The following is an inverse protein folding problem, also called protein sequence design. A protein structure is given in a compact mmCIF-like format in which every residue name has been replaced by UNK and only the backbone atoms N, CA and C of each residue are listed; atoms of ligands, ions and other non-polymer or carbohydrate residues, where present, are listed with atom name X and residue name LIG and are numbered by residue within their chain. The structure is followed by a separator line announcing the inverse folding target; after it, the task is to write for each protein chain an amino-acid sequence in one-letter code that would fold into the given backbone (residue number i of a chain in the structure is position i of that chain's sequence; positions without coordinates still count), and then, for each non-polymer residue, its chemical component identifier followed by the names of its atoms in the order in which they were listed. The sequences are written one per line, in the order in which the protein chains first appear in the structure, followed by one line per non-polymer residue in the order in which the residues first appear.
data_IF_189780723207
#
_entry.id   IF_189780723207
#
_cell.length_a   1.000
_cell.length_b   1.000
_cell.length_c   1.000
_cell.angle_alpha   90.00
_cell.angle_beta   90.00
_cell.angle_gamma   90.00
#
_symmetry.space_group_name_H-M   'P 1'
#
loop_
_entity.id
_entity.type
_entity.pdbx_description
1 polymer ?
#
# COMPACT_ATOMS: atom_id res chain seq x y z
N UNK A 1 -7.94 22.80 18.87
CA UNK A 1 -7.13 21.30 18.73
C UNK A 1 -7.19 21.08 17.01
N UNK A 2 -5.88 21.49 16.43
CA UNK A 2 -5.80 20.65 15.68
C UNK A 2 -4.96 19.53 15.80
N UNK A 3 -5.13 18.13 14.90
CA UNK A 3 -5.12 17.04 14.88
C UNK A 3 -4.07 17.03 13.89
N UNK A 4 -2.32 16.76 14.38
CA UNK A 4 -1.25 16.92 13.18
C UNK A 4 -1.41 16.38 11.90
N UNK A 5 -1.48 17.12 10.96
CA UNK A 5 -1.69 16.18 9.48
C UNK A 5 -0.79 14.92 9.27
N UNK A 6 0.25 14.69 10.02
CA UNK A 6 0.93 13.65 9.58
C UNK A 6 0.37 12.11 10.76
N UNK A 7 -0.35 12.93 11.79
CA UNK A 7 -0.85 11.50 12.28
C UNK A 7 -2.37 11.40 11.69
N UNK A 8 -2.76 11.88 11.21
CA UNK A 8 -3.60 11.28 10.36
C UNK A 8 -3.15 10.34 9.24
N UNK A 9 -2.13 10.91 8.33
CA UNK A 9 -1.69 10.33 7.74
C UNK A 9 -0.99 8.55 7.90
N UNK A 10 -0.76 8.80 9.46
CA UNK A 10 -0.15 6.97 9.90
C UNK A 10 -1.26 6.83 10.68
N UNK A 11 -2.33 7.35 10.82
CA UNK A 11 -3.54 6.57 11.31
C UNK A 11 -4.09 5.50 10.04
N UNK A 12 -4.39 6.48 9.16
CA UNK A 12 -4.98 5.80 7.47
C UNK A 12 -3.56 4.90 7.42
N UNK A 13 -2.57 4.41 7.35
CA UNK A 13 -1.62 3.72 6.81
C UNK A 13 -1.55 2.41 7.38
N UNK A 14 -2.24 2.87 9.16
CA UNK A 14 -2.24 1.66 10.41
C UNK A 14 -3.43 1.18 9.60
N UNK A 15 -4.96 1.45 9.56
CA UNK A 15 -6.13 0.55 8.70
C UNK A 15 -5.58 -0.06 7.93
N UNK A 16 -4.67 0.14 6.60
CA UNK A 16 -4.16 -1.14 5.92
C UNK A 16 -3.51 -2.33 6.13
N UNK A 17 -3.05 -2.01 6.91
CA UNK A 17 -1.84 -3.45 7.62
C UNK A 17 -3.42 -4.47 8.37
N UNK A 18 -4.52 -4.32 8.99
CA UNK A 18 -5.65 -5.40 8.94
C UNK A 18 -6.38 -5.87 7.94
N UNK A 19 -6.60 -4.82 6.50
CA UNK A 19 -7.17 -4.76 5.64
C UNK A 19 -6.51 -5.86 5.14
N UNK A 20 -5.49 -5.85 4.64
CA UNK A 20 -4.49 -6.43 3.62
C UNK A 20 -4.39 -8.17 4.53
N UNK A 21 -4.06 -7.55 5.29
CA UNK A 21 -4.45 -9.24 6.22
C UNK A 21 -5.14 -9.65 6.35
N UNK A 22 -6.68 -9.24 6.87
CA UNK A 22 -8.24 -9.85 6.53
C UNK A 22 -8.36 -10.80 4.74
N UNK A 23 -8.06 -9.70 4.13
CA UNK A 23 -7.29 -10.18 2.78
C UNK A 23 -7.01 -11.54 2.57
N UNK A 24 -5.98 -11.68 3.38
CA UNK A 24 -4.94 -12.87 2.85
C UNK A 24 -5.34 -13.68 3.59
N UNK A 25 -6.22 -13.64 4.87
CA UNK A 25 -6.44 -14.99 5.13
C UNK A 25 -8.17 -15.57 5.67
N UNK A 26 -9.23 -14.43 4.88
CA UNK A 26 -10.16 -14.60 4.87
C UNK A 26 -10.66 -14.22 3.58
N UNK A 27 -10.26 -14.50 2.15
CA UNK A 27 -10.67 -14.77 1.06
C UNK A 27 -12.36 -15.00 0.86
N UNK A 28 -13.04 -14.49 1.86
CA UNK A 28 -14.77 -14.28 1.37
C UNK A 28 -15.45 -13.20 0.99
N UNK A 29 -16.50 -12.91 0.04
CA UNK A 29 -16.87 -12.12 -0.55
C UNK A 29 -17.74 -11.24 0.29
N UNK A 30 -17.58 -11.60 1.61
CA UNK A 30 -18.79 -10.83 2.56
C UNK A 30 -17.10 -9.98 3.33
N UNK A 31 -16.67 -9.70 3.45
CA UNK A 31 -14.95 -9.43 3.64
C UNK A 31 -14.48 -8.80 2.78
N UNK A 32 -14.45 -8.86 1.56
CA UNK A 32 -13.52 -8.27 0.56
C UNK A 32 -14.73 -6.80 0.36
N UNK A 33 -15.88 -6.33 0.40
CA UNK A 33 -16.54 -5.22 0.15
C UNK A 33 -16.35 -4.53 1.24
N UNK A 34 -16.52 -4.25 2.58
CA UNK A 34 -15.92 -3.37 3.61
C UNK A 34 -14.65 -3.47 3.61
N UNK A 35 -13.41 -4.36 3.57
CA UNK A 35 -12.42 -4.04 3.38
C UNK A 35 -11.82 -3.38 2.44
N UNK A 36 -12.45 -3.42 0.98
CA UNK A 36 -12.40 -2.53 -0.30
C UNK A 36 -12.63 -1.02 -0.32
N UNK A 37 -13.87 -0.70 0.75
CA UNK A 37 -14.24 0.28 1.25
C UNK A 37 -13.24 1.36 2.06
N UNK A 38 -13.08 0.50 3.04
CA UNK A 38 -11.74 1.28 3.58
C UNK A 38 -10.56 1.17 3.45
N UNK A 39 -9.82 0.47 2.24
CA UNK A 39 -9.01 0.31 1.32
C UNK A 39 -8.99 2.08 1.01
N UNK A 40 -9.96 1.88 0.19
CA UNK A 40 -10.16 3.12 -0.74
C UNK A 40 -10.32 4.55 -0.20
N UNK A 41 -11.04 4.55 1.18
CA UNK A 41 -10.85 5.88 1.73
C UNK A 41 -9.70 5.96 2.37
N UNK A 42 -8.81 4.73 2.48
CA UNK A 42 -7.32 5.26 3.63
C UNK A 42 -6.56 6.13 2.52
N UNK A 43 -6.66 4.96 1.43
CA UNK A 43 -6.05 5.37 0.15
C UNK A 43 -6.20 6.73 -0.57
N UNK A 44 -7.09 6.93 -0.47
CA UNK A 44 -7.84 8.64 -0.81
C UNK A 44 -7.48 9.69 0.22
N UNK A 45 -7.32 9.16 1.79
CA UNK A 45 -6.89 10.11 2.60
C UNK A 45 -5.35 10.51 2.33
N UNK A 46 -4.50 9.25 2.40
CA UNK A 46 -2.94 8.85 2.37
C UNK A 46 -2.84 10.54 0.60
N UNK A 47 -2.97 10.01 -0.28
CA UNK A 47 -2.83 11.01 -1.12
C UNK A 47 -3.55 12.11 -1.00
N UNK A 48 -4.37 12.67 -0.80
CA UNK A 48 -4.78 13.87 -0.40
C UNK A 48 -4.18 14.52 0.52
N UNK A 49 -3.71 13.98 1.55
CA UNK A 49 -2.55 14.38 2.62
C UNK A 49 -1.04 14.88 2.16
N UNK A 50 -0.70 13.84 1.10
CA UNK A 50 0.95 13.58 0.69
C UNK A 50 1.34 15.11 0.22
N UNK A 51 0.71 15.57 -0.63
CA UNK A 51 1.28 17.37 -1.69
C UNK A 51 1.18 18.37 -0.16
N UNK A 52 0.35 18.04 0.44
CA UNK A 52 0.22 19.37 1.95
C UNK A 52 1.39 18.97 2.75
N UNK A 53 1.98 17.34 3.70
CA UNK A 53 2.87 16.97 4.09
C UNK A 53 4.03 17.05 3.54
N UNK A 54 4.28 17.46 1.85
CA UNK A 54 5.63 17.27 1.37
C UNK A 54 5.67 18.77 1.04
N UNK A 55 4.83 19.88 1.01
CA UNK A 55 5.07 20.86 1.01
C UNK A 55 5.27 21.56 2.36
N UNK A 56 5.23 21.28 3.62
CA UNK A 56 5.41 21.36 4.83
C UNK A 56 6.76 21.23 5.19
N UNK A 57 7.43 20.49 4.68
CA UNK A 57 8.80 19.58 4.78
C UNK A 57 9.68 19.83 3.54
N UNK A 58 9.44 19.70 2.77
CA UNK A 58 10.10 20.43 1.75
C UNK A 58 10.19 21.84 1.51
N UNK A 59 9.39 22.76 1.89
CA UNK A 59 8.89 24.19 1.51
C UNK A 59 8.69 23.82 -0.45
N UNK A 60 7.83 25.27 -0.54
CA UNK A 60 7.69 25.50 -2.00
C UNK A 60 8.50 25.62 -3.23
N UNK A 61 9.89 25.69 -2.78
CA UNK A 61 10.62 26.37 -3.49
C UNK A 61 11.06 25.28 -4.55
N UNK A 62 11.18 23.73 -4.16
CA UNK A 62 11.58 22.51 -4.69
C UNK A 62 10.31 21.20 -4.80
N UNK A 63 9.47 21.64 -4.27
CA UNK A 63 7.99 21.12 -3.86
C UNK A 63 7.69 20.22 -5.02
N UNK A 64 7.74 20.53 -6.57
CA UNK A 64 7.28 20.14 -8.17
C UNK A 64 8.20 18.62 -8.08
N UNK A 65 9.69 18.71 -7.60
CA UNK A 65 10.81 18.07 -7.87
C UNK A 65 10.85 16.82 -6.96
N UNK A 66 10.19 17.29 -5.73
CA UNK A 66 10.29 16.09 -4.31
C UNK A 66 8.87 15.64 -4.86
N UNK A 67 8.20 16.05 -4.80
CA UNK A 67 6.52 15.13 -5.21
C UNK A 67 6.76 14.12 -6.28
N UNK A 68 7.68 14.96 -7.41
CA UNK A 68 7.45 14.12 -8.37
C UNK A 68 8.21 12.94 -8.58
N UNK A 69 9.48 12.95 -7.53
CA UNK A 69 10.57 11.82 -7.32
C UNK A 69 9.61 10.83 -6.43
N UNK A 70 8.75 11.19 -5.50
CA UNK A 70 7.79 10.82 -4.43
C UNK A 70 6.80 9.32 -5.53
N UNK A 71 6.26 10.43 -6.67
CA UNK A 71 5.79 9.90 -7.48
C UNK A 71 6.03 8.61 -8.35
N UNK A 72 7.55 9.01 -8.53
CA UNK A 72 8.51 8.03 -9.59
C UNK A 72 8.94 6.58 -8.60
N UNK A 73 8.97 6.87 -6.97
CA UNK A 73 9.33 5.69 -5.92
C UNK A 73 7.99 4.87 -6.14
N UNK A 74 6.32 5.13 -6.00
CA UNK A 74 5.72 4.72 -6.12
C UNK A 74 4.99 4.01 -7.86
N UNK A 75 5.52 4.08 -8.26
CA UNK A 75 5.31 3.94 -9.69
C UNK A 75 6.77 2.19 -9.90
N UNK A 76 7.54 2.76 -9.91
CA UNK A 76 8.56 2.17 -9.53
C UNK A 76 8.44 0.52 -8.67
N UNK A 77 7.73 0.96 -7.34
CA UNK A 77 7.12 0.04 -6.29
C UNK A 77 6.27 -0.78 -7.15
N UNK A 78 5.29 -0.38 -7.56
CA UNK A 78 4.21 -0.71 -8.29
C UNK A 78 4.37 -1.35 -9.29
N UNK A 79 5.33 -0.93 -10.16
CA UNK A 79 5.45 -1.74 -11.02
C UNK A 79 6.32 -2.95 -10.76
N UNK A 80 6.86 -2.94 -9.88
CA UNK A 80 7.99 -4.10 -9.56
C UNK A 80 7.55 -5.14 -8.87
N UNK A 81 6.25 -4.59 -7.61
CA UNK A 81 5.20 -5.79 -6.91
C UNK A 81 4.66 -6.01 -8.38
N UNK A 82 4.12 -5.87 -9.25
CA UNK A 82 3.22 -6.17 -10.50
C UNK A 82 4.14 -7.03 -11.45
N UNK A 83 5.30 -7.04 -11.31
CA UNK A 83 6.10 -7.60 -12.10
C UNK A 83 6.99 -8.74 -11.23
N UNK A 84 6.79 -8.87 -10.17
CA UNK A 84 7.27 -10.39 -9.07
C UNK A 84 6.21 -10.91 -9.17
N UNK A 85 4.77 -10.18 -8.78
CA UNK A 85 3.80 -11.51 -9.03
C UNK A 85 3.10 -11.52 -9.82
N UNK A 86 3.42 -10.92 -11.22
CA UNK A 86 2.66 -11.34 -12.37
C UNK A 86 3.59 -12.31 -12.95
N UNK A 87 4.83 -12.45 -13.00
CA UNK A 87 6.32 -13.28 -13.35
C UNK A 87 5.95 -14.52 -12.91
N UNK A 88 6.02 -14.60 -11.50
CA UNK A 88 5.81 -15.67 -10.62
C UNK A 88 4.77 -16.69 -10.61
N UNK A 89 4.00 -15.61 -10.78
CA UNK A 89 2.34 -16.64 -11.27
C UNK A 89 2.34 -17.01 -12.30
N UNK A 90 2.78 -16.39 -13.15
CA UNK A 90 2.46 -16.72 -15.18
C UNK A 90 3.54 -17.75 -14.92
N UNK A 91 4.90 -17.73 -14.52
CA UNK A 91 6.08 -19.05 -14.99
C UNK A 91 6.06 -20.28 -14.50
N UNK A 92 5.00 -20.15 -12.82
CA UNK A 92 4.78 -21.16 -12.23
C UNK A 92 4.08 -22.35 -12.94
N UNK A 93 3.77 -21.94 -13.53
CA UNK A 93 2.88 -23.48 -14.32
C UNK A 93 3.67 -24.96 -14.68
N UNK A 94 3.42 -25.90 -14.10
CA UNK A 94 4.32 -26.90 -14.48
C UNK A 94 3.59 -27.78 -15.17
N UNK A 95 4.21 -28.09 -16.12
CA UNK A 95 3.73 -29.32 -17.70
C UNK A 95 3.71 -30.43 -17.13
N UNK A 96 3.16 -30.74 -15.79
CA UNK A 96 2.82 -31.89 -15.11
C UNK A 96 1.46 -32.75 -15.27
N UNK A 97 1.35 -33.68 -15.83
CA UNK A 97 -0.57 -34.02 -15.85
C UNK A 97 -1.40 -34.49 -14.45
N UNK A 98 -1.93 -33.88 -14.31
CA UNK A 98 -3.41 -34.52 -12.94
C UNK A 98 -3.35 -35.27 -11.93
N UNK A 99 -4.03 -35.17 -11.28
CA UNK A 99 -5.71 -34.61 -11.10
C UNK A 99 -6.40 -33.87 -10.02
N UNK A 100 -7.53 -33.51 -9.47
CA UNK A 100 -8.37 -32.57 -10.32
C UNK A 100 -9.24 -31.59 -8.88
N UNK A 101 -8.33 -30.47 -8.96
CA UNK A 101 -9.42 -29.63 -7.91
C UNK A 101 -9.24 -28.45 -8.68
N UNK A 102 -9.20 -27.95 -9.99
CA UNK A 102 -9.42 -26.19 -10.13
C UNK A 102 -10.28 -26.06 -11.98
N UNK A 103 -11.08 -25.48 -11.95
CA UNK A 103 -11.67 -25.56 -13.58
C UNK A 103 -10.72 -25.52 -14.27
N UNK A 104 -10.39 -26.01 -15.64
CA UNK A 104 -9.67 -26.37 -16.69
C UNK A 104 -9.47 -24.57 -16.91
N UNK A 105 -8.00 -24.29 -17.08
CA UNK A 105 -7.31 -23.01 -17.46
C UNK A 105 -8.01 -22.72 -18.66
N UNK A 106 -8.85 -21.43 -18.30
CA UNK A 106 -9.56 -21.11 -19.85
C UNK A 106 -8.46 -20.28 -20.26
N UNK A 107 -7.90 -20.62 -21.48
CA UNK A 107 -6.95 -19.80 -22.46
C UNK A 107 -7.15 -18.42 -22.46
N UNK A 108 -6.10 -17.28 -21.89
CA UNK A 108 -6.52 -15.82 -22.42
C UNK A 108 -5.92 -15.68 -23.40
N UNK A 109 -6.06 -14.17 -24.07
CA UNK A 109 -5.84 -14.13 -25.21
C UNK A 109 -4.63 -14.43 -25.86
N UNK A 110 -3.44 -15.30 -25.28
CA UNK A 110 -2.52 -15.50 -26.31
C UNK A 110 -1.75 -16.87 -25.14
N UNK A 111 -3.02 -17.64 -24.99
CA UNK A 111 -2.20 -18.92 -24.29
C UNK A 111 -1.38 -19.14 -22.93
N UNK A 112 -1.58 -18.29 -22.26
CA UNK A 112 -0.39 -18.24 -21.02
C UNK A 112 -1.49 -18.40 -20.08
N UNK A 113 -1.39 -19.56 -19.00
CA UNK A 113 -2.17 -19.75 -17.91
C UNK A 113 -1.73 -19.03 -16.87
N UNK A 114 -3.36 -18.39 -16.49
CA UNK A 114 -3.81 -17.66 -15.48
C UNK A 114 -3.96 -18.18 -14.31
N UNK A 115 -3.02 -18.20 -13.22
CA UNK A 115 -4.19 -18.39 -12.14
C UNK A 115 -4.91 -17.49 -11.18
N UNK A 116 -6.34 -18.00 -11.04
CA UNK A 116 -7.36 -17.44 -10.47
C UNK A 116 -7.53 -18.36 -9.21
N UNK A 117 -7.63 -17.24 -8.22
CA UNK A 117 -7.88 -18.23 -7.07
C UNK A 117 -7.27 -17.01 -5.56
N UNK A 118 -8.03 -17.35 -4.45
CA UNK A 118 -7.50 -17.03 -2.99
C UNK A 118 -6.08 -17.54 -3.08
N UNK A 119 -5.11 -18.17 -3.05
CA UNK A 119 -3.65 -18.95 -3.01
C UNK A 119 -3.22 -17.82 -3.41
N UNK A 120 -3.46 -17.40 -5.12
CA UNK A 120 -2.48 -16.72 -6.45
C UNK A 120 -2.70 -15.29 -5.14
N UNK A 121 -3.51 -14.63 -4.87
CA UNK A 121 -3.19 -13.33 -4.47
C UNK A 121 -3.25 -13.46 -2.95
N UNK A 122 -2.94 -14.40 -2.11
CA UNK A 122 -2.82 -14.05 -1.01
C UNK A 122 -1.19 -14.20 -0.45
N UNK A 123 -0.14 -14.34 -1.65
CA UNK A 123 0.96 -14.03 -1.62
C UNK A 123 1.24 -12.38 -1.48
N UNK A 124 0.52 -12.04 -2.84
CA UNK A 124 0.55 -10.43 -3.05
C UNK A 124 -0.33 -9.70 -1.68
N UNK A 125 -0.79 -10.26 -0.96
CA UNK A 125 -1.24 -9.16 -0.05
C UNK A 125 -0.56 -9.32 1.46
N UNK A 126 0.01 -10.42 1.14
CA UNK A 126 0.97 -10.12 2.75
C UNK A 126 2.37 -9.44 2.33
N UNK A 127 2.33 -9.51 0.79
CA UNK A 127 3.88 -8.41 0.56
C UNK A 127 3.46 -7.16 0.64
N UNK A 128 2.03 -6.58 0.22
CA UNK A 128 1.19 -5.67 0.58
C UNK A 128 1.40 -5.20 2.41
N UNK A 129 1.21 -6.24 2.66
CA UNK A 129 0.83 -6.39 4.38
C UNK A 129 2.15 -5.98 4.55
N UNK A 130 3.32 -6.74 4.92
CA UNK A 130 4.75 -6.27 5.02
C UNK A 130 5.06 -4.81 4.79
N UNK A 131 4.75 -4.25 3.33
CA UNK A 131 5.55 -3.05 3.01
C UNK A 131 4.59 -1.94 3.82
N UNK A 132 3.14 -2.18 4.10
CA UNK A 132 2.75 -1.04 4.91
C UNK A 132 3.23 -1.11 6.33
N UNK A 133 3.41 -2.15 6.61
CA UNK A 133 4.00 -1.94 7.94
C UNK A 133 5.30 -1.98 8.45
N UNK A 134 6.37 -1.83 6.98
CA UNK A 134 7.09 -0.89 6.96
C UNK A 134 7.10 0.82 7.18
N UNK A 135 6.10 1.25 6.13
CA UNK A 135 5.17 2.30 6.25
C UNK A 135 4.92 2.75 7.61
N UNK A 136 4.02 2.16 8.37
CA UNK A 136 3.92 2.51 9.32
C UNK A 136 4.93 2.55 10.49
N UNK A 137 6.38 2.29 10.58
CA UNK A 137 6.73 1.75 11.53
C UNK A 137 7.62 2.91 11.15
N UNK A 138 8.12 3.43 9.72
CA UNK A 138 9.44 4.28 9.23
C UNK A 138 8.29 5.78 9.65
N UNK A 139 6.83 6.16 9.33
CA UNK A 139 6.13 7.03 9.61
C UNK A 139 6.14 7.35 11.01
N UNK A 140 5.71 5.75 11.46
CA UNK A 140 5.59 6.35 13.16
C UNK A 140 7.31 6.75 14.24
N UNK A 141 7.82 6.12 13.82
CA UNK A 141 9.29 7.22 14.07
C UNK A 141 9.82 8.12 13.58
N UNK A 142 9.76 8.78 11.88
CA UNK A 142 9.55 10.34 11.48
C UNK A 142 8.91 11.49 12.64
N UNK A 143 7.30 10.70 12.93
CA UNK A 143 6.56 11.51 13.60
C UNK A 143 7.11 11.24 15.15
N UNK A 144 7.48 10.85 15.57
CA UNK A 144 8.41 10.67 16.76
C UNK A 144 9.59 11.47 17.05
N UNK A 145 10.12 11.37 15.63
CA UNK A 145 11.72 12.59 15.67
C UNK A 145 10.81 14.06 15.43
N UNK A 146 9.63 13.82 14.85
CA UNK A 146 8.99 15.46 14.30
C UNK A 146 8.44 16.12 15.74
N UNK A 147 8.16 14.63 16.38
CA UNK A 147 7.40 15.03 17.92
C UNK A 147 8.72 16.48 18.72
N UNK A 148 9.58 15.81 18.49
CA UNK A 148 10.87 17.05 19.21
C UNK A 148 10.83 18.49 18.72
N UNK A 149 10.59 18.65 17.67
CA UNK A 149 10.53 19.34 16.51
C UNK A 149 9.41 20.69 16.60
N UNK A 150 8.00 19.56 16.61
CA UNK A 150 6.64 20.19 16.63
C UNK A 150 6.41 20.36 18.05
N UNK A 151 7.18 20.35 19.07
CA UNK A 151 7.15 20.85 20.46
C UNK A 151 8.04 22.10 20.54
N UNK A 152 9.25 22.04 19.54
CA UNK A 152 9.62 23.37 19.20
C UNK A 152 8.70 24.72 18.45
N UNK A 153 8.37 24.24 17.46
CA UNK A 153 7.00 24.84 16.44
C UNK A 153 6.05 25.12 17.31
N UNK A 154 5.45 24.85 18.17
CA UNK A 154 4.64 25.09 19.20
C UNK A 154 4.57 26.32 19.95
N UNK A 155 6.05 26.09 20.18
CA UNK A 155 7.05 27.14 21.36
C UNK A 155 6.93 28.62 20.35
N UNK A 156 7.37 28.65 18.81
CA UNK A 156 7.48 29.94 18.04
C UNK A 156 5.68 30.02 17.66
N UNK A 157 4.92 28.89 17.28
CA UNK A 157 3.52 29.61 17.43
C UNK A 157 2.57 30.35 18.44
N UNK A 158 3.08 30.21 19.58
CA UNK A 158 2.74 30.66 20.91
C UNK A 158 3.47 32.11 21.41
N UNK A 159 4.61 32.65 21.02
CA UNK A 159 5.60 34.01 20.97
C UNK A 159 4.80 34.40 19.74
#
# INVERSE_FOLDING_TARGET
HGVPRPACLVAAVTLCVPVNLALAFFPSLGVLYPAALLAGTSFGGFWGVMPACTSEIFGLKSFASNYSFLQLAAAIGSYGMAMQLASRTYDAAPSDPSPPMAPPPSPGPAGAPVCYGDECFRVAFLVAAALTLVGVVTGAALTRLTRGGYAALRGKALS
#
